data_IF_962057270961
#
_entry.id   IF_962057270961
#
_cell.length_a   1.000
_cell.length_b   1.000
_cell.length_c   1.000
_cell.angle_alpha   90.00
_cell.angle_beta   90.00
_cell.angle_gamma   90.00
#
_symmetry.space_group_name_H-M   'P 1'
#
loop_
_entity.id
_entity.type
_entity.pdbx_description
1 polymer ?
#
# COMPACT_ATOMS: atom_id res chain seq x y z
N UNK A 1 12.65 -2.18 -7.88
CA UNK A 1 11.34 -1.92 -7.08
C UNK A 1 10.60 -2.45 -6.74
N UNK A 2 9.82 -3.31 -5.39
CA UNK A 2 8.49 -3.99 -5.67
C UNK A 2 7.83 -3.15 -4.62
N UNK A 3 6.34 -2.96 -4.83
CA UNK A 3 5.54 -2.57 -4.08
C UNK A 3 4.30 -3.11 -3.75
N UNK A 4 4.02 -4.13 -2.55
CA UNK A 4 2.66 -4.35 -2.74
C UNK A 4 1.83 -3.96 -1.70
N UNK A 5 0.59 -3.51 -1.91
CA UNK A 5 -0.03 -2.46 -0.99
C UNK A 5 -1.57 -3.32 -1.19
N UNK A 6 -2.19 -3.46 0.37
CA UNK A 6 -3.41 -3.84 0.43
C UNK A 6 -3.90 -2.94 1.55
N UNK A 7 -5.45 -3.49 1.80
CA UNK A 7 -6.30 -1.64 2.66
C UNK A 7 -5.58 -1.91 4.35
N UNK A 8 -5.16 -3.27 4.79
CA UNK A 8 -4.28 -2.72 5.90
C UNK A 8 -2.69 -3.32 6.54
N UNK A 9 -2.44 -3.41 4.93
CA UNK A 9 -0.72 -3.79 4.94
C UNK A 9 0.15 -3.37 3.89
N UNK A 10 1.45 -3.21 3.74
CA UNK A 10 2.24 -2.92 2.86
C UNK A 10 3.66 -3.04 2.71
N UNK A 11 4.04 -3.66 1.80
CA UNK A 11 5.10 -4.02 1.87
C UNK A 11 6.02 -3.58 0.65
N UNK A 12 7.59 -3.16 0.67
CA UNK A 12 7.73 -2.60 -0.23
C UNK A 12 9.50 -3.02 -0.09
N UNK A 13 10.25 -3.57 -0.75
CA UNK A 13 11.70 -3.85 -1.42
C UNK A 13 12.56 -3.56 -2.43
N UNK A 14 13.65 -3.00 -1.96
CA UNK A 14 14.36 -2.50 -3.74
C UNK A 14 15.77 -3.52 -3.43
N UNK A 15 15.68 -4.07 -4.76
CA UNK A 15 16.89 -5.49 -5.26
C UNK A 15 18.08 -4.54 -6.36
N UNK A 16 19.06 -5.16 -5.79
CA UNK A 16 19.93 -4.78 -6.44
C UNK A 16 20.98 -5.95 -6.78
N UNK A 17 20.92 -6.05 -8.08
CA UNK A 17 21.46 -7.48 -8.86
C UNK A 17 20.99 -8.90 -8.07
N UNK A 18 19.14 -8.87 -8.14
CA UNK A 18 18.68 -9.77 -7.66
C UNK A 18 18.99 -10.07 -5.78
N UNK A 19 19.64 -9.51 -5.45
CA UNK A 19 20.13 -9.57 -3.69
C UNK A 19 18.90 -8.34 -3.16
N UNK A 20 18.21 -8.95 -2.29
CA UNK A 20 17.37 -7.86 -1.50
C UNK A 20 18.43 -6.96 -0.64
N UNK A 21 17.81 -5.59 -0.83
CA UNK A 21 18.89 -4.26 -0.58
C UNK A 21 18.16 -3.72 0.76
N UNK A 22 17.21 -3.35 0.71
CA UNK A 22 16.38 -2.62 1.29
C UNK A 22 14.86 -3.50 1.66
N UNK A 23 14.28 -3.41 2.46
CA UNK A 23 12.97 -4.18 2.85
C UNK A 23 11.78 -3.13 4.03
N UNK A 24 10.69 -3.18 3.69
CA UNK A 24 9.86 -2.74 5.25
C UNK A 24 8.79 -3.33 4.81
N UNK A 25 7.94 -3.89 5.66
CA UNK A 25 6.23 -4.25 6.07
C UNK A 25 6.16 -3.06 7.02
N UNK A 26 4.69 -2.67 6.69
CA UNK A 26 4.06 -1.56 7.07
C UNK A 26 2.70 -2.53 7.43
N UNK A 27 2.37 -2.39 8.60
CA UNK A 27 0.83 -2.88 9.04
C UNK A 27 0.12 -1.77 9.49
N UNK A 28 -1.31 -1.50 9.29
CA UNK A 28 -2.04 -0.73 9.95
C UNK A 28 -3.18 -1.90 10.75
N UNK A 29 -3.05 -1.42 12.24
CA UNK A 29 -3.87 -2.34 12.94
C UNK A 29 -5.89 -1.91 12.96
N UNK A 30 -6.21 -1.98 11.62
CA UNK A 30 -7.16 -1.85 11.05
C UNK A 30 -8.42 -3.34 11.48
N UNK A 31 -7.75 -4.05 12.56
CA UNK A 31 -8.52 -5.28 12.63
C UNK A 31 -10.17 -4.93 13.73
N UNK A 32 -10.89 -4.96 13.24
CA UNK A 32 -12.06 -5.80 14.04
C UNK A 32 -11.79 -6.77 15.34
N UNK A 33 -11.56 -7.33 16.87
CA UNK A 33 -11.83 -8.22 17.37
C UNK A 33 -13.03 -9.00 17.27
N UNK A 34 -13.08 -9.94 16.83
CA UNK A 34 -13.82 -10.43 16.41
C UNK A 34 -15.26 -9.98 15.66
N UNK A 35 -15.35 -10.29 14.07
CA UNK A 35 -16.79 -11.59 13.47
C UNK A 35 -15.89 -12.02 12.25
N UNK A 36 -15.81 -12.98 11.92
CA UNK A 36 -16.01 -14.03 11.24
C UNK A 36 -17.96 -13.46 9.63
N UNK A 37 -17.29 -13.19 8.96
CA UNK A 37 -17.98 -13.21 7.68
C UNK A 37 -18.02 -11.53 6.87
N UNK A 38 -17.72 -11.83 5.29
CA UNK A 38 -17.31 -10.77 4.40
C UNK A 38 -18.49 -9.71 4.77
N UNK A 39 -17.86 -8.02 5.30
CA UNK A 39 -19.14 -7.13 4.76
C UNK A 39 -19.04 -5.93 4.05
N UNK A 40 -17.90 -6.91 2.64
CA UNK A 40 -18.06 -6.23 1.53
C UNK A 40 -19.36 -5.86 0.38
N UNK A 41 -20.45 -6.77 0.76
CA UNK A 41 -21.49 -6.52 0.49
C UNK A 41 -22.75 -5.93 0.63
N UNK A 42 -22.48 -4.87 1.59
CA UNK A 42 -23.49 -4.21 2.03
C UNK A 42 -23.47 -2.97 2.05
N UNK A 43 -22.26 -2.20 1.70
CA UNK A 43 -22.20 -0.62 1.78
C UNK A 43 -23.10 0.14 0.81
N UNK A 44 -23.47 -0.41 -0.49
CA UNK A 44 -24.38 0.44 -1.31
C UNK A 44 -25.89 1.05 -1.07
N UNK A 45 -26.31 0.89 -0.04
CA UNK A 45 -27.76 0.76 0.55
C UNK A 45 -28.11 2.00 1.42
N UNK A 46 -27.32 2.58 2.58
CA UNK A 46 -27.74 3.80 3.13
C UNK A 46 -27.04 4.91 2.79
N UNK A 47 -28.09 6.18 2.82
CA UNK A 47 -27.45 7.35 2.51
C UNK A 47 -27.16 7.98 3.38
N UNK A 48 -26.31 9.04 3.12
CA UNK A 48 -25.97 10.07 3.98
C UNK A 48 -25.72 9.32 5.42
N UNK A 49 -25.40 8.42 6.30
CA UNK A 49 -25.51 8.26 7.20
C UNK A 49 -23.78 8.38 8.20
N UNK A 50 -23.50 8.86 8.91
CA UNK A 50 -22.48 8.84 9.74
C UNK A 50 -21.98 8.22 9.70
N UNK A 51 -20.23 8.26 9.03
CA UNK A 51 -19.00 7.19 9.25
C UNK A 51 -19.25 7.27 10.65
N UNK A 52 -19.34 5.94 11.18
CA UNK A 52 -19.17 5.09 12.47
C UNK A 52 -18.00 5.95 13.10
N UNK A 53 -18.15 5.84 13.93
CA UNK A 53 -16.17 6.19 15.13
C UNK A 53 -15.20 5.29 14.82
N UNK A 54 -15.91 3.68 14.47
CA UNK A 54 -15.09 2.48 14.42
C UNK A 54 -14.75 2.85 12.57
N UNK A 55 -15.38 3.28 11.68
CA UNK A 55 -15.38 3.85 10.30
C UNK A 55 -14.07 4.58 10.02
N UNK A 56 -14.22 6.23 11.02
CA UNK A 56 -13.27 6.85 11.21
C UNK A 56 -11.51 6.48 11.58
N UNK A 57 -11.83 5.49 12.74
CA UNK A 57 -11.06 4.82 12.92
C UNK A 57 -9.90 4.34 12.00
N UNK A 58 -10.69 3.18 11.39
CA UNK A 58 -9.66 2.42 10.16
C UNK A 58 -9.46 3.24 9.14
N UNK A 59 -10.55 4.27 8.74
CA UNK A 59 -10.02 5.35 7.73
C UNK A 59 -8.43 6.00 7.88
N UNK A 60 -8.78 6.63 9.06
CA UNK A 60 -7.69 7.37 9.47
C UNK A 60 -6.29 6.54 9.59
N UNK A 61 -6.68 4.83 9.95
CA UNK A 61 -5.41 4.46 10.41
C UNK A 61 -4.83 3.81 9.00
N UNK A 62 -5.38 3.65 7.79
CA UNK A 62 -5.47 3.47 6.40
C UNK A 62 -4.80 4.78 5.63
N UNK A 63 -4.61 5.85 5.93
CA UNK A 63 -4.22 6.95 5.62
C UNK A 63 -2.83 7.40 6.56
N UNK A 64 -2.57 6.69 7.65
CA UNK A 64 -1.69 6.56 8.25
C UNK A 64 -0.74 5.81 7.57
N UNK A 65 -1.35 4.35 7.05
CA UNK A 65 -0.11 3.77 6.80
C UNK A 65 0.19 3.66 5.12
N UNK A 66 -0.35 4.49 4.42
CA UNK A 66 -0.14 5.07 3.13
C UNK A 66 1.04 6.10 3.24
N UNK A 67 0.57 6.98 4.20
CA UNK A 67 1.57 8.24 4.76
C UNK A 67 3.25 7.58 4.96
N UNK A 68 3.34 6.65 5.77
CA UNK A 68 4.60 6.06 6.04
C UNK A 68 5.08 5.58 4.65
N UNK A 69 4.47 4.48 4.20
CA UNK A 69 4.61 4.23 2.89
C UNK A 69 5.37 4.94 1.98
N UNK A 70 4.72 6.22 1.97
CA UNK A 70 5.38 7.35 0.67
C UNK A 70 6.41 8.11 1.11
N UNK A 71 6.88 8.27 2.94
CA UNK A 71 7.93 8.55 3.72
C UNK A 71 8.90 7.88 3.61
N UNK A 72 8.68 5.89 3.81
CA UNK A 72 9.39 5.52 3.14
C UNK A 72 9.80 5.40 1.84
N UNK A 73 8.90 5.90 0.96
CA UNK A 73 9.88 5.75 -0.51
C UNK A 73 10.14 6.92 -0.99
N UNK A 74 10.13 7.96 -0.45
CA UNK A 74 10.85 9.31 -0.18
C UNK A 74 12.68 9.19 0.74
N UNK A 75 12.49 8.23 1.56
CA UNK A 75 14.02 8.00 2.38
C UNK A 75 14.38 6.95 1.64
N UNK A 76 13.90 6.34 0.54
CA UNK A 76 14.45 5.72 -0.63
C UNK A 76 14.97 5.95 -1.93
N UNK A 77 14.97 7.44 -2.52
CA UNK A 77 14.34 8.00 -3.41
C UNK A 77 15.27 7.86 -4.38
N UNK A 78 16.63 7.43 -3.88
CA UNK A 78 18.31 7.72 -4.27
C UNK A 78 18.05 6.10 -5.11
N UNK A 79 17.37 5.42 -4.13
CA UNK A 79 17.59 4.09 -4.91
C UNK A 79 16.44 3.46 -5.59
N UNK A 80 15.37 3.84 -5.65
CA UNK A 80 14.07 3.91 -6.35
C UNK A 80 14.69 4.53 -7.30
N UNK A 81 14.97 5.82 -7.84
CA UNK A 81 15.96 6.24 -9.00
C UNK A 81 16.51 5.37 -9.83
N UNK A 82 17.47 4.63 -8.81
CA UNK A 82 18.42 3.06 -9.96
C UNK A 82 17.39 2.02 -10.65
N UNK A 83 16.50 2.15 -10.05
CA UNK A 83 15.60 0.92 -10.15
C UNK A 83 15.38 1.72 -12.10
N UNK A 84 15.54 0.50 -12.51
CA UNK A 84 15.12 0.16 -13.93
C UNK A 84 13.53 -0.14 -13.95
N UNK A 85 13.18 -0.83 -13.21
CA UNK A 85 11.49 -1.39 -13.06
C UNK A 85 10.66 -1.20 -11.31
N UNK A 86 9.61 -0.94 -11.26
CA UNK A 86 9.16 -0.67 -10.27
C UNK A 86 7.77 -2.05 -10.51
N UNK A 87 7.97 -3.02 -9.62
CA UNK A 87 6.90 -3.87 -9.81
C UNK A 87 5.85 -3.38 -8.40
N UNK A 88 4.70 -3.72 -8.83
CA UNK A 88 3.13 -3.38 -8.20
C UNK A 88 2.03 -3.82 -8.41
N UNK A 89 1.24 -4.08 -7.04
CA UNK A 89 0.12 -4.69 -6.70
C UNK A 89 -0.74 -3.72 -5.84
N UNK A 90 -1.71 -4.01 -5.99
CA UNK A 90 -2.89 -3.46 -4.60
C UNK A 90 -4.43 -2.91 -5.86
N UNK A 91 -5.37 -2.61 -4.83
CA UNK A 91 -6.34 -2.31 -5.48
C UNK A 91 -6.27 -0.57 -5.62
N UNK A 92 -6.71 -0.15 -6.73
CA UNK A 92 -6.91 1.19 -7.43
C UNK A 92 -7.10 1.87 -6.00
N UNK A 93 -7.91 2.09 -5.18
CA UNK A 93 -8.21 2.89 -3.86
C UNK A 93 -7.35 3.05 -3.07
N UNK A 94 -6.17 2.06 -3.02
CA UNK A 94 -4.78 2.15 -1.70
C UNK A 94 -4.12 3.09 -2.41
N UNK A 95 -3.66 2.58 -4.01
CA UNK A 95 -3.11 3.96 -4.85
C UNK A 95 -3.31 5.21 -5.08
N UNK A 96 -4.61 5.12 -4.81
CA UNK A 96 -5.25 7.08 -5.24
C UNK A 96 -4.47 7.59 -3.69
N UNK A 97 -4.79 7.01 -2.48
CA UNK A 97 -4.61 7.46 -1.35
C UNK A 97 -2.62 8.02 -1.41
N UNK A 98 -2.08 6.51 -1.44
CA UNK A 98 -1.04 7.27 -1.64
C UNK A 98 -0.70 8.16 -2.45
N UNK A 99 -0.92 8.56 -3.77
CA UNK A 99 -0.84 9.38 -4.27
C UNK A 99 -1.64 10.66 -4.14
N UNK A 100 -2.38 10.67 -3.07
CA UNK A 100 -3.30 11.81 -2.55
C UNK A 100 -1.89 11.86 -1.42
N UNK A 101 -1.37 11.49 -1.26
CA UNK A 101 -0.19 12.35 0.10
C UNK A 101 0.71 13.58 -0.60
N UNK A 102 0.50 14.58 -0.34
CA UNK A 102 0.87 15.90 -1.16
C UNK A 102 2.39 16.06 -0.24
N UNK A 103 2.46 16.12 1.58
CA UNK A 103 3.98 16.23 1.87
C UNK A 103 4.16 14.99 2.89
N UNK A 104 5.05 14.28 2.78
CA UNK A 104 5.97 14.45 1.27
C UNK A 104 5.19 13.63 0.43
N UNK A 105 5.34 14.19 -1.02
CA UNK A 105 4.63 13.48 -1.81
C UNK A 105 5.54 11.63 -2.54
N UNK A 106 5.02 10.71 -3.34
CA UNK A 106 5.54 9.66 -3.89
C UNK A 106 6.57 10.25 -5.05
N UNK A 107 8.09 10.19 -4.72
CA UNK A 107 8.67 10.19 -5.96
C UNK A 107 8.92 9.59 -7.21
N UNK A 108 7.74 8.54 -7.39
CA UNK A 108 7.70 7.91 -8.78
C UNK A 108 6.42 8.57 -8.85
N UNK A 109 6.47 9.16 -9.98
CA UNK A 109 4.70 9.36 -10.56
C UNK A 109 3.90 8.37 -10.98
N UNK A 110 3.16 8.63 -11.13
CA UNK A 110 2.18 7.67 -11.57
C UNK A 110 1.64 7.17 -12.93
N UNK A 111 2.09 8.27 -13.92
CA UNK A 111 2.43 7.83 -15.03
C UNK A 111 3.89 7.21 -15.84
N UNK A 112 4.66 7.09 -14.78
CA UNK A 112 5.84 6.70 -14.75
C UNK A 112 5.91 5.36 -15.71
N UNK A 113 7.14 5.15 -16.63
CA UNK A 113 7.26 4.01 -17.67
C UNK A 113 7.82 3.12 -16.91
N UNK A 114 8.15 2.76 -15.90
CA UNK A 114 8.83 1.37 -15.37
C UNK A 114 7.77 1.17 -14.01
N UNK A 115 6.55 1.78 -14.05
CA UNK A 115 5.64 0.76 -13.01
C UNK A 115 5.27 -0.90 -14.29
N UNK A 116 5.12 -1.90 -13.55
CA UNK A 116 5.31 -2.99 -13.91
C UNK A 116 4.10 -3.77 -13.13
N UNK A 117 2.79 -3.90 -13.65
CA UNK A 117 2.16 -4.64 -12.45
C UNK A 117 1.84 -6.39 -12.56
N UNK A 118 1.93 -6.37 -11.17
CA UNK A 118 2.64 -7.67 -10.94
C UNK A 118 1.01 -8.72 -11.35
N UNK A 119 1.63 -10.02 -11.95
CA UNK A 119 0.21 -10.96 -12.31
C UNK A 119 -0.32 -11.87 -11.20
N UNK A 120 -0.17 -11.77 -10.22
CA UNK A 120 -0.70 -12.26 -9.18
C UNK A 120 -1.26 -11.94 -7.70
N UNK A 121 -2.06 -12.04 -7.16
CA UNK A 121 -2.95 -11.37 -6.30
C UNK A 121 -2.30 -11.22 -4.57
N UNK A 122 -1.63 -10.63 -4.51
CA UNK A 122 -0.96 -10.85 -2.87
C UNK A 122 -1.81 -10.56 -1.63
N UNK A 123 -2.52 -11.67 -0.85
CA UNK A 123 -3.47 -11.54 0.14
C UNK A 123 -3.10 -10.60 1.53
N UNK A 124 -1.59 -10.89 1.56
CA UNK A 124 -1.52 -10.23 2.55
C UNK A 124 0.49 -9.98 2.55
N UNK A 125 1.00 -8.60 2.29
CA UNK A 125 2.09 -7.90 1.69
C UNK A 125 3.03 -8.55 3.16
N UNK A 126 3.88 -9.27 2.92
CA UNK A 126 5.20 -9.83 3.86
C UNK A 126 6.41 -10.11 3.08
N UNK A 127 7.49 -10.00 3.97
CA UNK A 127 8.38 -10.16 3.15
C UNK A 127 8.71 -11.64 2.08
N UNK A 128 8.62 -12.38 2.99
CA UNK A 128 8.38 -13.61 1.87
C UNK A 128 7.61 -13.33 0.21
N UNK A 129 6.61 -12.48 0.07
CA UNK A 129 5.75 -12.18 -0.98
C UNK A 129 6.53 -11.20 -2.09
N UNK A 130 7.04 -10.67 -1.21
CA UNK A 130 8.07 -9.91 -1.91
C UNK A 130 9.59 -10.56 -2.94
N UNK A 131 10.01 -11.29 -2.51
CA UNK A 131 10.93 -12.49 -2.66
C UNK A 131 10.63 -13.62 -3.78
N UNK A 132 9.48 -14.06 -3.69
CA UNK A 132 8.67 -14.59 -4.66
C UNK A 132 9.12 -14.04 -6.19
#
# INVERSE_FOLDING_TARGET
MVALLCADSAALAIFHQGKLAQHKVITAYTVRAKQGRSQLAQQRGKGAGRMSAGAAVRARETRRLFSQVVERCVAWEADIKQCERIFFTGDVRAWNEVFACHAPAMPVGRKDGRWVKVPFHVHRPRLAQVQQ
#
